data_IF_998306183713
#
_entry.id   IF_998306183713
#
_cell.length_a   1.000
_cell.length_b   1.000
_cell.length_c   1.000
_cell.angle_alpha   90.00
_cell.angle_beta   90.00
_cell.angle_gamma   90.00
#
_symmetry.space_group_name_H-M   'P 1'
#
loop_
_entity.id
_entity.type
_entity.pdbx_description
1 polymer ?
#
# COMPACT_ATOMS: atom_id res chain seq x y z
N UNK A 1 -8.13 9.27 -41.42
CA UNK A 1 -8.43 9.17 -39.91
C UNK A 1 -9.70 10.00 -38.94
N UNK A 2 -9.32 11.15 -39.38
CA UNK A 2 -10.45 12.36 -38.47
C UNK A 2 -11.55 12.72 -39.04
N UNK A 3 -12.11 12.07 -40.10
CA UNK A 3 -13.15 11.93 -41.18
C UNK A 3 -14.33 10.87 -40.22
N UNK A 4 -13.55 9.97 -39.54
CA UNK A 4 -14.68 8.93 -39.49
C UNK A 4 -14.82 9.25 -37.96
N UNK A 5 -14.06 10.07 -37.36
CA UNK A 5 -14.64 10.61 -35.56
C UNK A 5 -15.82 11.46 -35.84
N UNK A 6 -15.64 12.40 -36.37
CA UNK A 6 -16.74 13.63 -36.56
C UNK A 6 -17.90 13.03 -36.98
N UNK A 7 -18.04 11.50 -37.90
CA UNK A 7 -19.28 11.23 -38.06
C UNK A 7 -20.41 9.98 -37.31
N UNK A 8 -19.27 10.00 -36.31
CA UNK A 8 -19.94 9.35 -34.61
C UNK A 8 -20.85 10.08 -33.81
N UNK A 9 -19.55 11.44 -34.24
CA UNK A 9 -20.47 12.46 -32.78
C UNK A 9 -21.54 13.32 -33.64
N UNK A 10 -22.37 13.33 -34.62
CA UNK A 10 -23.15 14.00 -35.40
C UNK A 10 -24.69 12.51 -35.12
N UNK A 11 -24.23 11.40 -34.98
CA UNK A 11 -25.21 10.56 -35.32
C UNK A 11 -26.61 10.61 -33.75
N UNK A 12 -26.10 11.36 -32.89
CA UNK A 12 -26.71 11.28 -31.47
C UNK A 12 -27.22 12.21 -31.13
N UNK A 13 -28.22 13.59 -31.75
CA UNK A 13 -28.71 14.42 -31.39
C UNK A 13 -29.96 14.56 -31.97
N UNK A 14 -30.63 13.27 -32.23
CA UNK A 14 -32.32 13.32 -32.65
C UNK A 14 -32.63 12.82 -31.07
N UNK A 15 -32.98 13.76 -30.08
CA UNK A 15 -34.03 13.93 -29.35
C UNK A 15 -35.86 13.38 -29.40
N UNK A 16 -35.97 12.34 -29.72
CA UNK A 16 -37.41 11.95 -29.71
C UNK A 16 -37.98 12.30 -28.40
N UNK A 17 -39.01 12.72 -28.21
CA UNK A 17 -39.94 13.16 -27.26
C UNK A 17 -40.62 11.82 -26.58
N UNK A 18 -40.55 11.24 -25.64
CA UNK A 18 -41.21 9.76 -25.38
C UNK A 18 -42.86 10.21 -24.90
N UNK A 19 -43.64 9.89 -25.66
CA UNK A 19 -45.23 10.06 -25.38
C UNK A 19 -45.40 9.11 -24.25
N UNK A 20 -46.04 9.20 -23.20
CA UNK A 20 -46.86 8.93 -21.92
C UNK A 20 -47.14 7.22 -22.55
N UNK A 21 -46.77 6.30 -21.74
CA UNK A 21 -47.48 4.93 -21.89
C UNK A 21 -46.59 3.75 -20.80
N UNK A 22 -46.97 3.42 -19.95
CA UNK A 22 -47.39 2.44 -18.87
C UNK A 22 -46.02 2.49 -18.50
N UNK A 23 -46.03 2.55 -16.69
CA UNK A 23 -45.43 1.88 -16.01
C UNK A 23 -45.57 0.20 -16.22
N UNK A 24 -44.61 -0.44 -16.18
CA UNK A 24 -44.40 -1.39 -15.55
C UNK A 24 -43.48 -1.72 -14.72
N UNK A 25 -44.21 -2.01 -13.74
CA UNK A 25 -43.59 -2.51 -12.41
C UNK A 25 -42.34 -3.62 -12.25
N UNK A 26 -41.20 -3.30 -12.74
CA UNK A 26 -40.04 -4.13 -12.75
C UNK A 26 -39.49 -3.36 -11.18
N UNK A 27 -39.92 -4.68 -10.40
CA UNK A 27 -40.14 -4.79 -9.18
C UNK A 27 -38.64 -6.08 -9.38
N UNK A 28 -37.71 -5.42 -9.17
CA UNK A 28 -36.25 -6.27 -9.22
C UNK A 28 -36.04 -6.38 -7.91
N UNK A 29 -36.73 -8.09 -7.78
CA UNK A 29 -36.61 -8.98 -6.55
C UNK A 29 -34.87 -9.28 -6.44
N UNK A 30 -34.31 -8.34 -5.57
CA UNK A 30 -32.82 -7.91 -4.99
C UNK A 30 -32.82 -9.64 -4.35
N UNK A 31 -32.74 -10.51 -4.96
CA UNK A 31 -32.38 -11.74 -4.29
C UNK A 31 -31.06 -11.32 -3.41
N UNK A 32 -31.49 -11.12 -1.63
CA UNK A 32 -30.58 -11.13 -1.17
C UNK A 32 -30.36 -12.60 -0.89
N UNK A 33 -28.91 -12.81 -1.24
CA UNK A 33 -28.37 -14.43 -0.91
C UNK A 33 -29.03 -15.29 0.19
N UNK A 34 -29.89 -16.05 0.22
CA UNK A 34 -30.30 -16.74 1.16
C UNK A 34 -28.96 -17.18 2.04
N UNK A 35 -29.06 -16.24 3.40
CA UNK A 35 -27.93 -16.60 4.18
C UNK A 35 -28.67 -17.34 4.81
N UNK A 36 -27.52 -18.73 5.37
CA UNK A 36 -28.45 -20.02 5.78
C UNK A 36 -28.46 -19.36 7.59
N UNK A 37 -30.10 -18.87 8.16
CA UNK A 37 -30.32 -18.67 9.18
C UNK A 37 -29.96 -19.68 10.79
N UNK A 38 -28.74 -18.52 10.80
CA UNK A 38 -27.57 -18.99 11.79
C UNK A 38 -29.08 -19.61 13.10
N UNK A 39 -28.66 -20.78 13.72
CA UNK A 39 -28.85 -21.18 15.03
C UNK A 39 -27.94 -20.65 16.13
N UNK A 40 -28.28 -20.65 17.51
CA UNK A 40 -27.22 -20.57 18.24
C UNK A 40 -26.78 -21.70 18.81
N UNK A 41 -25.51 -21.80 18.59
CA UNK A 41 -24.72 -22.77 18.40
C UNK A 41 -24.29 -23.46 20.12
N UNK A 42 -24.47 -22.37 20.80
CA UNK A 42 -23.88 -22.35 22.30
C UNK A 42 -22.99 -21.91 22.66
N UNK A 43 -22.24 -20.92 21.55
CA UNK A 43 -21.25 -19.59 22.07
C UNK A 43 -21.66 -18.63 21.70
N UNK A 44 -21.96 -17.39 22.70
CA UNK A 44 -22.12 -16.30 22.84
C UNK A 44 -21.12 -15.14 22.25
N UNK A 45 -20.71 -14.86 20.81
CA UNK A 45 -20.18 -14.03 20.41
C UNK A 45 -20.65 -12.06 20.53
N UNK A 46 -19.28 -11.78 21.69
CA UNK A 46 -20.12 -10.55 21.63
C UNK A 46 -18.85 -9.45 20.91
N UNK A 47 -19.38 -8.39 20.20
CA UNK A 47 -18.77 -7.69 19.42
C UNK A 47 -18.85 -6.33 19.38
N UNK A 48 -17.80 -5.70 19.69
CA UNK A 48 -17.88 -3.81 20.17
C UNK A 48 -16.74 -3.07 18.89
N UNK A 49 -17.17 -2.06 19.00
CA UNK A 49 -15.59 -1.12 18.54
C UNK A 49 -15.94 0.09 19.64
N UNK A 50 -14.11 0.35 19.78
CA UNK A 50 -13.68 0.95 20.73
C UNK A 50 -14.59 2.41 20.31
N UNK A 51 -15.30 3.25 21.18
CA UNK A 51 -15.85 4.57 20.64
C UNK A 51 -15.07 5.67 20.13
N UNK A 52 -13.83 5.77 21.18
CA UNK A 52 -12.89 6.50 20.79
C UNK A 52 -11.31 6.52 20.60
N UNK A 53 -11.37 4.97 20.37
CA UNK A 53 -10.15 4.49 19.68
C UNK A 53 -8.84 4.30 20.77
N UNK A 54 -9.13 5.03 22.31
CA UNK A 54 -8.40 5.06 22.87
C UNK A 54 -8.09 3.75 23.77
N UNK A 55 -8.45 2.50 24.16
CA UNK A 55 -8.97 1.44 24.37
C UNK A 55 -9.84 1.46 25.53
N UNK A 56 -10.57 2.19 25.74
CA UNK A 56 -11.19 2.85 26.61
C UNK A 56 -12.57 1.43 26.82
N UNK A 57 -12.55 0.64 25.85
CA UNK A 57 -13.66 -0.08 25.50
C UNK A 57 -13.70 -1.63 26.11
N UNK A 58 -12.42 -2.12 26.31
CA UNK A 58 -12.52 -3.25 27.44
C UNK A 58 -12.69 -2.69 28.99
N UNK A 59 -12.82 -1.23 29.19
CA UNK A 59 -12.91 -1.13 31.13
C UNK A 59 -14.02 -1.82 31.02
N UNK A 60 -15.14 -1.76 30.16
CA UNK A 60 -16.37 -1.82 30.32
C UNK A 60 -17.07 -2.69 29.44
N UNK A 61 -16.37 -3.44 28.87
CA UNK A 61 -16.88 -4.69 27.88
C UNK A 61 -16.23 -6.08 28.70
N UNK A 62 -15.03 -6.21 29.07
CA UNK A 62 -14.29 -7.37 29.88
C UNK A 62 -15.23 -7.13 30.78
N UNK A 63 -15.30 -6.42 32.08
CA UNK A 63 -16.42 -7.12 32.91
C UNK A 63 -17.59 -7.46 32.55
N UNK A 64 -17.95 -6.98 31.49
CA UNK A 64 -19.72 -7.33 30.79
C UNK A 64 -19.38 -8.86 30.28
N UNK A 65 -18.55 -9.18 29.68
CA UNK A 65 -17.86 -10.42 29.24
C UNK A 65 -17.87 -11.17 30.31
N UNK A 66 -16.88 -11.30 31.25
CA UNK A 66 -16.91 -12.08 32.56
C UNK A 66 -17.97 -12.38 33.40
N UNK A 67 -18.82 -10.86 33.51
CA UNK A 67 -20.35 -11.57 34.58
C UNK A 67 -21.73 -12.18 33.54
N UNK A 68 -21.43 -11.82 32.09
CA UNK A 68 -21.76 -12.78 31.45
C UNK A 68 -21.59 -14.75 31.60
N UNK A 69 -20.56 -14.63 30.96
CA UNK A 69 -19.98 -16.07 31.58
C UNK A 69 -20.16 -16.19 32.61
N UNK A 70 -20.21 -16.07 33.83
CA UNK A 70 -20.97 -16.45 35.17
C UNK A 70 -22.61 -16.83 35.37
N UNK A 71 -23.34 -15.62 34.91
CA UNK A 71 -24.62 -15.82 34.57
C UNK A 71 -24.85 -16.80 33.76
N UNK A 72 -24.22 -17.28 32.28
CA UNK A 72 -24.87 -18.22 31.83
C UNK A 72 -24.61 -19.77 31.82
N UNK A 73 -24.01 -19.97 32.74
CA UNK A 73 -23.37 -21.17 33.33
C UNK A 73 -25.14 -22.40 33.62
N UNK A 74 -25.03 -23.29 32.69
CA UNK A 74 -26.08 -24.20 32.74
C UNK A 74 -27.16 -23.46 31.55
N UNK A 75 -27.13 -22.05 30.91
CA UNK A 75 -28.16 -22.22 30.25
C UNK A 75 -28.20 -22.43 28.64
N UNK A 76 -27.03 -23.03 28.38
CA UNK A 76 -26.55 -23.51 27.16
C UNK A 76 -27.73 -24.99 26.74
N UNK A 77 -28.12 -25.82 25.86
CA UNK A 77 -28.54 -26.95 25.33
C UNK A 77 -28.41 -28.00 26.02
N UNK A 78 -29.25 -28.50 26.97
CA UNK A 78 -29.21 -29.29 28.02
C UNK A 78 -28.51 -29.03 29.43
N UNK A 79 -28.16 -28.12 29.43
CA UNK A 79 -27.94 -27.23 30.64
C UNK A 79 -26.27 -27.57 30.65
N UNK A 80 -25.92 -27.12 29.62
CA UNK A 80 -24.24 -27.08 29.29
C UNK A 80 -24.26 -25.34 29.59
N UNK A 81 -23.00 -25.00 29.57
CA UNK A 81 -22.38 -23.81 29.93
C UNK A 81 -22.26 -23.18 28.47
N UNK A 82 -22.55 -21.69 28.00
CA UNK A 82 -22.54 -21.11 27.13
C UNK A 82 -21.23 -20.42 27.06
N UNK A 83 -20.44 -20.36 26.45
CA UNK A 83 -19.06 -20.21 26.02
C UNK A 83 -18.95 -18.68 25.79
N UNK A 84 -18.77 -17.47 26.28
CA UNK A 84 -18.77 -15.93 25.91
C UNK A 84 -17.12 -15.90 25.35
N UNK A 85 -17.41 -15.01 24.15
CA UNK A 85 -16.40 -14.72 23.29
C UNK A 85 -16.10 -13.18 22.60
N UNK A 86 -15.49 -12.56 23.25
CA UNK A 86 -15.22 -10.94 23.13
C UNK A 86 -14.50 -10.57 21.65
N UNK A 87 -14.89 -9.74 20.73
CA UNK A 87 -13.87 -9.72 20.20
C UNK A 87 -14.42 -8.17 19.62
N UNK A 88 -12.81 -7.20 19.22
CA UNK A 88 -13.06 -5.86 18.88
C UNK A 88 -13.30 -5.47 17.56
N UNK A 89 -13.74 -4.61 17.12
CA UNK A 89 -13.05 -4.74 16.05
C UNK A 89 -13.07 -3.57 15.40
N UNK A 90 -13.07 -2.84 14.14
CA UNK A 90 -12.93 -0.95 13.70
C UNK A 90 -14.93 -1.18 13.65
N UNK A 91 -15.07 0.31 13.84
CA UNK A 91 -16.24 0.29 14.10
C UNK A 91 -17.42 -0.04 12.52
N UNK A 92 -16.17 0.17 11.02
CA UNK A 92 -17.15 -0.25 9.89
C UNK A 92 -17.06 -1.98 9.68
N UNK A 93 -16.24 -2.63 10.32
CA UNK A 93 -16.37 -3.97 10.91
C UNK A 93 -17.24 -4.76 11.81
N UNK A 94 -17.59 -4.25 12.73
CA UNK A 94 -18.31 -4.33 13.47
C UNK A 94 -19.63 -4.63 12.49
N UNK A 95 -19.98 -3.46 12.23
CA UNK A 95 -21.53 -2.83 10.78
C UNK A 95 -21.19 -4.64 10.17
N UNK A 96 -20.28 -4.93 9.53
CA UNK A 96 -20.17 -6.08 8.79
C UNK A 96 -20.66 -7.19 9.40
N UNK A 97 -19.54 -7.19 10.05
CA UNK A 97 -19.82 -8.61 11.41
C UNK A 97 -21.59 -9.03 11.98
N UNK A 98 -22.18 -7.60 12.66
CA UNK A 98 -23.70 -7.67 12.78
C UNK A 98 -24.62 -8.18 11.82
N UNK A 99 -24.34 -7.63 10.52
CA UNK A 99 -25.05 -8.02 9.21
C UNK A 99 -24.72 -10.02 9.04
N UNK A 100 -23.39 -10.01 8.79
CA UNK A 100 -23.60 -11.05 8.95
C UNK A 100 -23.61 -12.33 9.63
N UNK A 101 -24.04 -11.90 10.76
CA UNK A 101 -24.28 -12.63 11.67
C UNK A 101 -23.04 -13.74 12.58
N UNK A 102 -22.04 -12.72 12.24
CA UNK A 102 -20.80 -13.09 13.16
C UNK A 102 -20.53 -13.08 15.01
N UNK A 103 -21.27 -11.88 15.21
CA UNK A 103 -21.49 -11.77 16.68
C UNK A 103 -23.20 -12.05 16.78
N UNK A 104 -23.34 -11.82 18.01
CA UNK A 104 -24.57 -12.32 18.94
C UNK A 104 -25.08 -11.58 19.58
N UNK A 105 -24.28 -10.77 20.13
CA UNK A 105 -24.69 -9.47 20.94
C UNK A 105 -23.79 -8.41 20.82
N UNK A 106 -24.17 -7.14 20.71
CA UNK A 106 -22.63 -6.28 19.59
C UNK A 106 -23.54 -5.09 20.47
N UNK A 107 -22.55 -3.87 20.77
CA UNK A 107 -22.84 -2.48 20.98
C UNK A 107 -22.42 -1.67 20.13
N UNK A 108 -23.27 -0.69 19.57
CA UNK A 108 -23.36 0.11 18.59
C UNK A 108 -23.71 1.27 19.03
N UNK A 109 -23.65 2.38 18.23
CA UNK A 109 -24.30 3.67 17.98
C UNK A 109 -25.83 3.57 17.91
N UNK A 110 -26.52 4.68 18.93
CA UNK A 110 -27.77 4.56 18.77
C UNK A 110 -28.83 4.88 17.51
N UNK A 111 -27.76 5.66 16.34
CA UNK A 111 -28.26 5.67 15.20
C UNK A 111 -27.74 4.18 14.43
N UNK A 112 -27.00 3.35 14.29
CA UNK A 112 -26.77 2.27 13.66
C UNK A 112 -28.09 1.51 14.20
N UNK A 113 -28.31 1.07 15.68
CA UNK A 113 -29.54 0.30 16.09
C UNK A 113 -30.65 0.62 15.72
N UNK A 114 -31.29 1.79 15.38
CA UNK A 114 -32.28 2.14 14.93
C UNK A 114 -32.28 1.79 13.47
N UNK A 115 -31.29 2.16 12.13
CA UNK A 115 -31.08 1.60 11.37
C UNK A 115 -31.21 0.25 11.05
N UNK A 116 -30.65 -0.78 11.84
CA UNK A 116 -30.98 -2.11 11.97
C UNK A 116 -32.38 -2.54 12.40
N UNK A 117 -32.91 -1.45 12.91
CA UNK A 117 -34.10 -1.99 13.79
C UNK A 117 -35.28 -1.54 12.83
N UNK A 118 -35.07 -0.69 12.10
CA UNK A 118 -35.84 -0.15 10.59
C UNK A 118 -35.72 -0.91 9.52
N UNK A 119 -34.41 -1.64 9.29
CA UNK A 119 -34.53 -2.76 8.44
C UNK A 119 -34.88 -3.96 8.57
N UNK A 120 -35.35 -4.62 9.76
CA UNK A 120 -36.37 -5.48 9.98
C UNK A 120 -35.08 -6.52 10.35
N UNK A 121 -33.66 -6.11 10.62
CA UNK A 121 -32.14 -6.94 10.71
C UNK A 121 -32.90 -8.23 12.01
N UNK A 122 -33.78 -8.21 12.67
CA UNK A 122 -33.99 -8.84 13.74
C UNK A 122 -33.14 -8.78 14.95
N UNK A 123 -32.91 -7.77 15.06
CA UNK A 123 -32.67 -7.29 16.70
C UNK A 123 -33.42 -6.69 17.42
N UNK A 124 -32.78 -7.08 18.99
CA UNK A 124 -33.32 -6.41 20.16
C UNK A 124 -32.90 -5.89 20.78
N UNK A 125 -33.10 -4.74 21.46
CA UNK A 125 -32.33 -3.64 22.50
C UNK A 125 -32.15 -4.39 23.95
N UNK A 126 -31.10 -4.32 24.08
CA UNK A 126 -31.21 -5.15 26.13
C UNK A 126 -30.67 -3.76 26.69
N UNK A 127 -29.71 -2.62 26.34
CA UNK A 127 -28.98 -1.84 27.48
C UNK A 127 -28.84 -0.52 26.77
N UNK A 128 -28.56 0.71 26.97
CA UNK A 128 -28.18 1.57 26.74
C UNK A 128 -26.78 1.97 27.59
N UNK A 129 -25.74 1.74 27.33
CA UNK A 129 -24.27 2.54 27.86
C UNK A 129 -24.13 4.06 28.06
N UNK A 130 -24.31 3.98 29.67
CA UNK A 130 -24.17 5.89 30.16
C UNK A 130 -22.79 5.82 30.40
N UNK A 131 -22.16 6.80 30.02
CA UNK A 131 -20.35 7.38 30.33
C UNK A 131 -20.55 8.05 31.46
N UNK A 132 -19.99 8.02 32.31
CA UNK A 132 -19.97 8.97 33.82
C UNK A 132 -19.74 9.96 33.50
N UNK A 133 -19.51 10.98 32.29
CA UNK A 133 -20.08 12.44 31.93
C UNK A 133 -21.02 12.48 31.58
N UNK A 134 -22.07 11.55 31.61
CA UNK A 134 -23.54 12.26 31.23
C UNK A 134 -24.39 11.85 32.30
N UNK A 135 -25.48 12.73 32.93
CA UNK A 135 -26.09 12.82 33.84
C UNK A 135 -27.52 11.90 33.73
N UNK A 136 -27.89 11.84 32.12
CA UNK A 136 -28.54 11.36 32.08
C UNK A 136 -28.26 10.28 31.06
N UNK A 137 -28.76 9.32 30.21
CA UNK A 137 -28.35 8.00 29.71
C UNK A 137 -28.94 8.35 28.06
N UNK A 138 -30.17 9.52 28.14
CA UNK A 138 -30.85 9.40 27.02
C UNK A 138 -29.95 10.77 26.38
N UNK A 139 -28.85 11.54 26.57
CA UNK A 139 -28.26 12.77 26.45
C UNK A 139 -26.14 12.17 26.82
N UNK A 140 -26.40 11.29 25.76
CA UNK A 140 -24.84 10.83 25.92
C UNK A 140 -24.51 10.97 24.65
N UNK A 141 -24.91 11.28 23.40
CA UNK A 141 -24.11 11.33 21.76
C UNK A 141 -24.14 12.21 21.10
N UNK A 142 -23.60 12.80 20.46
CA UNK A 142 -24.06 14.14 20.00
C UNK A 142 -22.42 14.72 19.09
N UNK A 143 -22.36 15.69 18.26
CA UNK A 143 -21.05 16.31 17.74
C UNK A 143 -20.66 17.84 18.20
N UNK A 144 -19.23 18.03 18.14
CA UNK A 144 -18.48 19.19 18.23
C UNK A 144 -17.73 19.59 17.25
N UNK A 145 -18.27 20.98 16.73
CA UNK A 145 -17.43 21.67 15.59
C UNK A 145 -16.13 21.95 16.57
N UNK A 146 -14.85 21.95 15.54
CA UNK A 146 -13.67 22.34 16.30
C UNK A 146 -12.92 22.90 15.48
N UNK A 147 -12.82 23.93 15.69
CA UNK A 147 -11.56 24.63 14.78
C UNK A 147 -10.11 25.30 15.79
N UNK A 148 -9.40 25.51 14.84
CA UNK A 148 -7.88 26.24 15.16
C UNK A 148 -8.29 27.36 16.55
N UNK A 149 -8.15 27.37 17.60
CA UNK A 149 -8.00 28.26 18.47
C UNK A 149 -7.43 29.72 18.55
N UNK A 150 -6.63 30.24 17.32
CA UNK A 150 -6.32 31.09 16.63
C UNK A 150 -7.51 31.90 15.36
N UNK A 151 -8.12 30.64 15.11
CA UNK A 151 -8.95 30.84 13.56
C UNK A 151 -10.68 31.78 14.02
N UNK A 152 -10.30 33.14 13.88
CA UNK A 152 -11.40 33.93 14.52
C UNK A 152 -13.07 33.94 13.35
N UNK A 153 -12.76 33.24 11.82
CA UNK A 153 -13.52 33.06 11.12
C UNK A 153 -14.61 32.65 11.56
N UNK A 154 -15.05 31.84 12.37
CA UNK A 154 -15.72 31.01 12.81
C UNK A 154 -16.38 30.98 14.10
N UNK A 155 -17.33 31.38 14.41
CA UNK A 155 -18.07 31.49 15.87
C UNK A 155 -19.29 31.37 16.19
N UNK A 156 -20.12 31.16 15.21
CA UNK A 156 -21.55 30.17 15.23
C UNK A 156 -21.32 28.98 13.90
N UNK A 157 -22.73 28.03 14.03
CA UNK A 157 -22.78 27.24 12.94
C UNK A 157 -22.51 27.65 11.36
N UNK A 158 -23.60 29.37 11.59
CA UNK A 158 -23.90 29.82 10.38
C UNK A 158 -22.64 29.93 9.52
N UNK A 159 -21.58 30.23 10.27
CA UNK A 159 -19.99 30.40 9.82
C UNK A 159 -19.37 29.63 9.30
N UNK A 160 -19.79 28.37 8.99
CA UNK A 160 -19.09 26.99 8.50
C UNK A 160 -19.48 27.22 7.14
N UNK A 161 -20.41 27.84 6.90
CA UNK A 161 -20.87 27.76 5.29
C UNK A 161 -19.80 28.14 4.23
N UNK A 162 -19.46 27.20 3.57
CA UNK A 162 -18.60 26.82 2.36
C UNK A 162 -17.20 26.57 2.92
N UNK A 163 -17.28 25.89 4.60
CA UNK A 163 -15.72 25.47 4.95
C UNK A 163 -15.47 24.35 4.90
N UNK A 164 -13.84 23.71 4.43
CA UNK A 164 -13.37 22.83 4.42
C UNK A 164 -13.39 21.49 5.74
N UNK A 165 -14.07 20.97 6.02
CA UNK A 165 -14.70 20.29 6.85
C UNK A 165 -13.55 18.82 6.83
N UNK A 166 -13.04 18.37 7.93
CA UNK A 166 -13.06 17.16 8.17
C UNK A 166 -14.12 16.42 9.09
N UNK A 167 -13.94 15.06 8.64
CA UNK A 167 -15.23 14.18 9.82
C UNK A 167 -14.78 12.70 9.93
N UNK A 168 -15.29 12.11 10.87
CA UNK A 168 -14.90 11.00 11.21
C UNK A 168 -15.44 9.79 9.87
N UNK A 169 -16.68 9.69 9.80
CA UNK A 169 -17.26 8.81 8.51
C UNK A 169 -18.61 9.33 8.20
N UNK A 170 -18.78 9.08 6.95
CA UNK A 170 -20.42 9.62 6.79
C UNK A 170 -21.25 8.69 7.24
N UNK A 171 -20.70 7.55 7.29
CA UNK A 171 -22.01 6.20 8.15
C UNK A 171 -21.78 6.81 10.05
N UNK A 172 -21.26 7.72 10.21
CA UNK A 172 -20.86 7.79 11.88
C UNK A 172 -22.17 9.28 12.05
N UNK A 173 -22.98 8.11 13.28
CA UNK A 173 -23.97 9.21 13.29
C UNK A 173 -23.93 10.27 14.23
N UNK A 174 -23.30 9.70 15.30
CA UNK A 174 -22.28 11.31 16.32
C UNK A 174 -21.30 11.69 15.58
N UNK A 175 -20.84 11.67 14.44
CA UNK A 175 -19.51 11.71 14.17
C UNK A 175 -19.79 13.14 13.19
N UNK A 176 -21.02 12.87 12.20
CA UNK A 176 -21.17 13.74 11.58
C UNK A 176 -22.96 13.42 11.07
N UNK A 177 -23.98 12.92 11.12
CA UNK A 177 -25.31 12.53 10.98
C UNK A 177 -25.93 13.62 11.98
N UNK A 178 -25.54 14.10 13.14
CA UNK A 178 -26.36 14.82 14.14
C UNK A 178 -25.60 15.74 13.92
N UNK A 179 -23.75 16.52 13.38
CA UNK A 179 -23.70 17.60 12.89
C UNK A 179 -24.40 17.90 11.48
N UNK A 180 -25.32 17.18 10.67
CA UNK A 180 -25.94 17.79 9.45
C UNK A 180 -27.36 18.04 10.00
N UNK A 181 -27.83 17.32 11.49
CA UNK A 181 -29.16 17.90 11.73
C UNK A 181 -28.82 19.86 12.73
N UNK A 182 -27.32 19.74 12.82
CA UNK A 182 -27.72 21.14 13.70
C UNK A 182 -27.92 22.32 12.55
N UNK A 183 -26.82 21.91 11.24
CA UNK A 183 -26.55 22.75 10.16
C UNK A 183 -27.83 22.74 9.57
N UNK A 184 -28.84 21.77 9.55
CA UNK A 184 -30.20 22.63 8.99
C UNK A 184 -30.93 23.22 9.58
N UNK A 185 -30.73 23.55 10.82
CA UNK A 185 -31.41 24.62 11.54
C UNK A 185 -30.81 25.89 11.22
N UNK A 186 -29.85 26.18 10.57
CA UNK A 186 -29.66 27.51 9.68
C UNK A 186 -29.13 27.22 8.44
N UNK A 187 -29.58 25.83 8.00
CA UNK A 187 -29.43 25.82 5.94
C UNK A 187 -30.78 24.76 5.61
N UNK A 188 -31.33 25.39 4.40
CA UNK A 188 -32.23 24.04 4.00
C UNK A 188 -31.58 22.89 2.87
N UNK A 189 -30.17 23.09 2.83
CA UNK A 189 -29.52 22.09 2.07
C UNK A 189 -28.42 21.91 3.01
N UNK A 190 -28.62 21.03 4.20
CA UNK A 190 -27.67 20.88 4.97
C UNK A 190 -26.40 19.79 4.37
N UNK A 191 -26.33 18.91 3.45
CA UNK A 191 -25.47 18.01 2.97
C UNK A 191 -25.03 18.70 1.97
N UNK A 192 -25.19 20.26 1.02
CA UNK A 192 -24.54 20.93 0.69
C UNK A 192 -24.02 22.41 1.14
N UNK A 193 -23.94 22.32 2.40
CA UNK A 193 -23.54 23.61 3.62
C UNK A 193 -22.22 23.83 3.34
N UNK A 194 -21.24 22.53 3.55
CA UNK A 194 -19.61 22.73 3.88
C UNK A 194 -19.00 23.10 2.12
N UNK A 195 -18.52 23.21 1.87
CA UNK A 195 -17.52 23.57 0.46
C UNK A 195 -17.06 22.75 0.26
N UNK A 196 -16.09 21.56 1.06
CA UNK A 196 -15.70 20.68 1.17
C UNK A 196 -15.62 19.62 2.37
N UNK A 197 -15.58 18.33 2.46
CA UNK A 197 -16.27 17.33 3.44
C UNK A 197 -14.76 15.99 3.11
N UNK A 198 -14.20 15.82 3.65
CA UNK A 198 -12.99 15.08 3.95
C UNK A 198 -12.93 13.69 4.83
N UNK A 199 -13.77 12.29 4.85
CA UNK A 199 -13.81 11.72 5.71
C UNK A 199 -12.78 10.64 6.43
N UNK A 200 -12.04 11.07 7.21
CA UNK A 200 -10.78 10.52 7.87
C UNK A 200 -10.46 9.47 8.28
N UNK A 201 -11.88 8.50 8.89
CA UNK A 201 -11.88 7.26 9.56
C UNK A 201 -12.37 7.28 10.25
N UNK A 202 -12.67 6.30 11.68
CA UNK A 202 -13.64 6.19 12.55
C UNK A 202 -12.94 6.65 14.42
N UNK A 203 -11.94 7.58 14.23
CA UNK A 203 -11.37 8.27 15.32
C UNK A 203 -11.34 10.11 15.39
N UNK A 204 -11.83 10.40 16.43
CA UNK A 204 -11.63 12.10 16.13
C UNK A 204 -9.81 12.32 16.31
N UNK A 205 -8.61 11.54 16.49
CA UNK A 205 -7.48 12.04 16.86
C UNK A 205 -7.30 12.88 14.82
N UNK A 206 -7.07 11.64 13.87
CA UNK A 206 -6.64 12.22 12.58
C UNK A 206 -8.18 13.61 12.14
N UNK A 207 -9.17 13.46 12.40
CA UNK A 207 -9.78 15.03 12.24
C UNK A 207 -9.44 16.10 13.11
N UNK A 208 -8.57 16.11 14.59
CA UNK A 208 -8.24 17.22 15.32
C UNK A 208 -6.94 17.71 14.65
N UNK A 209 -6.02 16.65 14.03
CA UNK A 209 -4.59 16.88 13.34
C UNK A 209 -5.01 17.46 11.87
N UNK A 210 -5.94 17.06 11.04
CA UNK A 210 -6.22 17.65 9.59
C UNK A 210 -6.60 19.24 10.57
N UNK A 211 -7.26 19.57 11.22
CA UNK A 211 -7.45 21.07 11.77
C UNK A 211 -6.15 21.56 11.87
N UNK A 212 -5.57 20.79 12.98
CA UNK A 212 -3.99 21.98 13.44
C UNK A 212 -3.21 21.76 12.25
N UNK A 213 -3.23 21.08 11.00
CA UNK A 213 -1.86 21.34 10.19
C UNK A 213 -2.39 21.44 9.38
N UNK A 214 -3.90 22.38 9.42
CA UNK A 214 -4.87 23.29 7.83
C UNK A 214 -4.89 22.60 7.18
N UNK A 215 -5.13 21.44 7.04
CA UNK A 215 -5.58 20.61 5.57
C UNK A 215 -7.35 21.05 5.63
N UNK A 216 -7.71 21.27 6.74
CA UNK A 216 -8.99 21.70 6.70
C UNK A 216 -9.58 22.47 7.49
N UNK A 217 -10.24 23.57 7.59
CA UNK A 217 -10.88 24.55 8.43
C UNK A 217 -11.70 24.13 9.58
N UNK A 218 -12.42 22.99 9.34
CA UNK A 218 -13.17 22.76 10.65
C UNK A 218 -13.37 21.15 10.72
N UNK A 219 -13.08 20.70 12.13
CA UNK A 219 -13.41 19.42 12.76
C UNK A 219 -14.83 18.83 12.98
N UNK A 220 -15.31 17.73 12.88
CA UNK A 220 -16.62 17.34 13.36
C UNK A 220 -15.89 16.36 13.72
N UNK A 221 -15.93 16.24 15.09
CA UNK A 221 -15.59 15.32 16.52
C UNK A 221 -17.19 14.86 17.36
N UNK A 222 -17.11 13.79 17.66
CA UNK A 222 -18.03 13.03 18.63
C UNK A 222 -17.75 13.91 20.11
N UNK A 223 -18.99 14.34 20.94
CA UNK A 223 -19.08 14.34 22.35
C UNK A 223 -17.91 13.73 22.87
N UNK A 224 -17.43 14.62 23.85
CA UNK A 224 -16.15 14.02 24.95
C UNK A 224 -14.86 13.65 24.21
N UNK A 225 -14.65 13.59 22.89
CA UNK A 225 -14.19 13.09 22.22
C UNK A 225 -12.50 14.32 22.08
N UNK A 226 -12.86 15.13 22.25
CA UNK A 226 -11.72 16.49 22.57
C UNK A 226 -11.23 16.31 23.75
N UNK A 227 -11.87 16.16 24.77
CA UNK A 227 -11.48 16.51 26.19
C UNK A 227 -10.68 14.76 26.49
N UNK A 228 -11.46 14.05 25.97
CA UNK A 228 -10.44 12.62 26.20
C UNK A 228 -9.17 12.72 25.31
N UNK A 229 -8.71 12.89 24.24
CA UNK A 229 -7.72 13.33 23.12
C UNK A 229 -6.67 14.45 24.14
N UNK A 230 -7.10 15.29 24.85
CA UNK A 230 -6.55 16.58 25.47
C UNK A 230 -6.21 15.86 26.24
N UNK A 231 -7.14 14.53 27.76
CA UNK A 231 -6.63 14.00 29.15
C UNK A 231 -5.48 12.90 28.27
N UNK A 232 -5.74 12.65 27.22
CA UNK A 232 -4.70 11.30 26.88
C UNK A 232 -3.66 11.86 26.47
N UNK A 233 -3.05 13.47 26.20
CA UNK A 233 -1.95 14.11 25.80
C UNK A 233 -1.83 14.03 24.50
N UNK A 234 -2.61 13.68 23.56
CA UNK A 234 -2.74 13.55 22.13
C UNK A 234 -2.85 14.93 21.17
N UNK A 235 -3.87 16.02 22.15
CA UNK A 235 -3.78 17.31 21.86
C UNK A 235 -3.06 18.03 22.86
N UNK A 236 -3.04 18.78 22.23
CA UNK A 236 -2.17 20.50 23.46
C UNK A 236 -3.37 21.03 24.01
N UNK A 237 -3.82 21.58 25.21
CA UNK A 237 -4.95 22.03 25.69
C UNK A 237 -4.87 23.70 25.05
N UNK A 238 -6.40 23.89 24.41
CA UNK A 238 -6.58 25.15 24.05
C UNK A 238 -5.97 25.51 22.45
N UNK A 239 -5.58 24.30 22.07
CA UNK A 239 -5.36 23.86 20.85
C UNK A 239 -6.16 24.09 19.44
N UNK A 240 -7.68 23.62 20.25
CA UNK A 240 -8.49 23.65 19.15
C UNK A 240 -9.58 24.75 20.03
N UNK A 241 -10.60 25.07 19.42
CA UNK A 241 -11.90 25.80 20.44
C UNK A 241 -12.89 25.37 19.25
N UNK A 242 -14.22 25.21 20.39
CA UNK A 242 -15.53 24.79 20.05
C UNK A 242 -16.16 25.67 18.98
N UNK A 243 -16.98 25.41 18.05
CA UNK A 243 -17.84 26.53 17.49
C UNK A 243 -19.59 26.15 17.49
N UNK A 244 -20.08 27.21 18.05
CA UNK A 244 -21.75 26.85 18.27
C UNK A 244 -21.65 26.17 19.27
N UNK A 245 -21.20 26.02 20.64
CA UNK A 245 -21.36 25.64 22.20
C UNK A 245 -22.58 25.69 22.24
N UNK A 246 -23.49 24.53 22.65
CA UNK A 246 -24.61 24.70 23.90
C UNK A 246 -24.60 24.79 24.93
N UNK A 247 -25.69 25.36 25.98
CA UNK A 247 -25.70 25.32 26.79
C UNK A 247 -25.48 23.85 27.27
N UNK A 248 -25.14 23.60 28.68
CA UNK A 248 -24.78 22.48 29.39
C UNK A 248 -26.39 21.53 29.37
N UNK A 249 -26.37 20.31 28.73
CA UNK A 249 -27.55 19.43 28.67
C UNK A 249 -27.66 18.03 29.54
N UNK A 250 -26.78 18.06 30.89
CA UNK A 250 -26.49 16.75 31.60
C UNK A 250 -25.31 16.51 31.09
N UNK A 251 -24.72 16.52 29.76
CA UNK A 251 -23.40 16.23 29.67
C UNK A 251 -22.12 17.12 30.54
N UNK A 252 -21.06 16.62 31.05
CA UNK A 252 -19.57 17.56 31.44
C UNK A 252 -18.75 17.58 30.41
N UNK A 253 -19.03 17.51 28.98
CA UNK A 253 -18.30 17.41 28.31
C UNK A 253 -19.58 18.87 26.80
N UNK A 254 -18.24 19.21 26.17
CA UNK A 254 -18.76 19.99 25.68
C UNK A 254 -19.96 19.34 23.99
N UNK A 255 -20.48 20.47 23.58
CA UNK A 255 -21.54 20.11 22.47
C UNK A 255 -21.62 21.24 21.45
N UNK A 256 -21.97 21.20 20.59
CA UNK A 256 -22.58 21.88 19.91
C UNK A 256 -23.73 21.19 18.73
N UNK A 257 -23.99 20.34 18.94
CA UNK A 257 -25.61 19.67 18.66
C UNK A 257 -26.57 19.45 19.90
N UNK A 258 -27.88 18.74 19.44
CA UNK A 258 -28.58 18.34 20.19
C UNK A 258 -27.64 16.93 20.91
N UNK A 259 -27.96 16.56 22.22
CA UNK A 259 -28.00 14.99 22.35
C UNK A 259 -28.57 13.88 22.28
N UNK A 260 -27.96 12.55 21.98
CA UNK A 260 -28.79 11.68 21.74
C UNK A 260 -28.37 10.58 22.86
N UNK A 261 -29.28 9.75 22.87
CA UNK A 261 -29.24 8.05 23.69
C UNK A 261 -27.65 7.79 23.18
N UNK A 262 -26.95 7.31 24.44
CA UNK A 262 -25.17 6.48 24.51
C UNK A 262 -25.28 4.93 23.37
N UNK A 263 -24.51 4.43 23.75
CA UNK A 263 -24.31 2.87 23.23
C UNK A 263 -25.05 2.10 23.26
N UNK A 264 -25.69 1.90 22.28
CA UNK A 264 -26.96 0.60 22.29
C UNK A 264 -26.20 -0.70 22.42
N UNK A 265 -26.17 -1.81 23.43
CA UNK A 265 -26.32 -3.25 23.76
C UNK A 265 -27.36 -3.70 22.85
N UNK A 266 -27.17 -4.30 22.23
CA UNK A 266 -28.40 -5.42 21.23
C UNK A 266 -27.62 -7.05 21.04
N UNK A 267 -29.00 -7.49 20.90
CA UNK A 267 -28.72 -9.14 20.55
C UNK A 267 -29.58 -9.24 19.80
N UNK A 268 -28.94 -10.14 18.65
CA UNK A 268 -29.69 -10.74 16.99
C UNK A 268 -30.84 -11.78 17.85
N UNK A 269 -32.27 -11.70 17.11
CA UNK A 269 -33.52 -12.51 17.80
C UNK A 269 -33.17 -14.00 17.96
N UNK A 270 -32.14 -14.45 16.84
CA UNK A 270 -31.75 -15.74 16.89
C UNK A 270 -31.22 -16.42 18.18
N UNK A 271 -30.83 -15.33 19.22
CA UNK A 271 -30.37 -16.13 20.08
C UNK A 271 -31.52 -16.43 21.41
N UNK A 272 -31.52 -17.44 22.01
CA UNK A 272 -32.64 -17.59 22.78
C UNK A 272 -33.34 -17.08 23.95
N UNK A 273 -34.26 -16.99 23.72
CA UNK A 273 -35.04 -15.57 24.47
C UNK A 273 -34.80 -16.19 25.88
N UNK A 274 -34.51 -17.20 26.67
CA UNK A 274 -33.70 -17.59 27.76
C UNK A 274 -32.37 -17.05 28.15
N UNK A 275 -32.17 -17.15 27.10
CA UNK A 275 -30.33 -16.60 27.02
C UNK A 275 -30.38 -15.05 27.14
N UNK A 276 -31.24 -14.65 26.01
CA UNK A 276 -31.29 -13.15 26.42
C UNK A 276 -31.70 -12.18 27.85
N UNK A 277 -32.54 -13.27 28.09
CA UNK A 277 -33.54 -12.71 29.69
C UNK A 277 -32.39 -12.75 30.47
N UNK A 278 -31.41 -13.82 30.76
CA UNK A 278 -30.52 -13.76 31.39
C UNK A 278 -28.99 -12.73 31.02
N UNK A 279 -28.89 -12.29 29.99
CA UNK A 279 -28.19 -11.35 29.45
C UNK A 279 -28.71 -10.66 30.32
N UNK A 280 -30.15 -9.52 30.07
CA UNK A 280 -30.31 -8.52 30.14
C UNK A 280 -30.46 -8.66 31.99
N UNK A 281 -30.26 -9.43 32.87
CA UNK A 281 -30.62 -9.77 33.97
C UNK A 281 -29.30 -9.36 34.45
N UNK A 282 -27.85 -9.85 33.84
CA UNK A 282 -26.76 -10.00 34.16
C UNK A 282 -26.16 -8.56 34.11
N UNK A 283 -26.88 -8.14 33.02
CA UNK A 283 -26.29 -6.53 32.90
C UNK A 283 -26.80 -5.66 33.84
N UNK A 284 -28.24 -5.63 33.93
CA UNK A 284 -28.53 -4.67 35.14
C UNK A 284 -27.97 -5.29 36.25
N UNK A 285 -27.74 -6.02 37.10
CA UNK A 285 -27.41 -6.19 37.97
C UNK A 285 -25.64 -6.19 38.06
N UNK A 286 -25.05 -6.01 37.09
CA UNK A 286 -23.71 -5.29 37.32
C UNK A 286 -23.39 -4.08 38.46
N UNK A 287 -22.61 -4.40 39.40
CA UNK A 287 -22.27 -2.93 39.73
C UNK A 287 -21.45 -2.32 38.94
N UNK A 288 -21.36 -1.07 39.61
CA UNK A 288 -20.63 0.45 38.57
C UNK A 288 -19.44 0.12 38.53
N UNK A 289 -18.03 -0.45 37.54
CA UNK A 289 -16.51 -0.62 37.21
C UNK A 289 -15.92 0.87 37.33
N UNK A 290 -14.97 0.66 38.09
CA UNK A 290 -14.04 2.15 38.37
C UNK A 290 -14.19 3.43 37.40
N UNK A 291 -14.67 2.57 35.94
CA UNK A 291 -14.88 3.29 34.81
C UNK A 291 -15.53 4.20 34.69
N UNK A 292 -16.72 4.10 35.92
CA UNK A 292 -17.68 4.55 35.92
C UNK A 292 -19.38 4.50 34.59
N UNK A 293 -19.01 3.90 34.03
CA UNK A 293 -20.16 3.56 33.08
C UNK A 293 -20.57 2.12 33.33
N UNK A 294 -22.13 2.77 32.87
CA UNK A 294 -23.30 2.29 33.49
C UNK A 294 -24.05 1.92 32.38
N UNK A 295 -25.06 0.23 32.27
CA UNK A 295 -25.46 -0.32 32.02
C UNK A 295 -27.55 0.62 32.22
N UNK A 296 -27.86 1.06 31.41
CA UNK A 296 -29.35 1.48 31.54
C UNK A 296 -30.51 1.13 30.96
N UNK A 297 -31.11 1.54 31.08
CA UNK A 297 -32.64 0.97 30.64
C UNK A 297 -33.43 2.37 29.66
N UNK A 298 -32.34 3.63 29.41
CA UNK A 298 -32.40 4.27 28.34
C UNK A 298 -33.33 3.95 27.19
N UNK A 299 -34.24 3.96 26.75
CA UNK A 299 -34.27 3.49 25.26
C UNK A 299 -35.74 4.56 24.54
N UNK A 300 -35.56 5.67 24.84
CA UNK A 300 -36.18 6.72 24.28
C UNK A 300 -35.43 7.21 22.74
N UNK A 301 -35.09 6.10 21.93
CA UNK A 301 -34.52 6.46 20.36
C UNK A 301 -35.49 7.73 19.20
N UNK A 302 -37.01 8.04 19.90
CA UNK A 302 -37.45 9.10 18.49
C UNK A 302 -36.72 10.33 18.12
N UNK A 303 -35.95 10.64 18.61
CA UNK A 303 -34.97 11.86 18.28
C UNK A 303 -34.00 11.21 16.95
N UNK A 304 -33.33 9.76 17.76
CA UNK A 304 -32.50 9.36 16.50
C UNK A 304 -33.03 8.83 15.45
N UNK A 305 -34.28 8.33 15.37
CA UNK A 305 -35.34 8.01 14.10
C UNK A 305 -35.22 9.15 13.35
N UNK A 306 -35.74 10.34 14.00
CA UNK A 306 -36.13 11.51 13.44
C UNK A 306 -35.09 11.99 13.04
N UNK A 307 -33.97 11.68 12.73
CA UNK A 307 -32.25 12.17 12.26
C UNK A 307 -32.18 11.57 11.02
N UNK A 308 -32.33 10.18 11.69
CA UNK A 308 -31.55 9.17 11.23
C UNK A 308 -32.83 9.20 9.27
N UNK A 309 -34.23 9.17 9.75
CA UNK A 309 -35.15 9.12 8.52
C UNK A 309 -35.36 11.04 7.46
N UNK A 310 -34.59 12.01 8.58
CA UNK A 310 -34.21 12.90 8.06
C UNK A 310 -33.42 13.22 6.80
N UNK A 311 -32.55 11.97 6.98
CA UNK A 311 -30.74 12.48 6.29
C UNK A 311 -31.18 11.15 5.56
N UNK A 312 -31.76 9.99 6.23
CA UNK A 312 -31.50 8.68 4.91
C UNK A 312 -30.48 8.01 5.24
N UNK A 313 -30.73 8.08 6.99
CA UNK A 313 -29.21 7.30 7.24
C UNK A 313 -29.10 5.94 7.12
N UNK A 314 -28.19 5.59 6.17
CA UNK A 314 -27.80 4.24 5.86
C UNK A 314 -26.22 3.78 6.30
N UNK A 315 -25.76 3.45 6.79
CA UNK A 315 -24.11 2.63 7.30
C UNK A 315 -23.65 2.09 6.83
N UNK A 316 -24.46 1.19 6.26
CA UNK A 316 -24.07 0.30 5.48
C UNK A 316 -23.05 0.43 3.63
N UNK A 317 -22.01 -0.40 3.53
CA UNK A 317 -21.71 -0.37 1.95
C UNK A 317 -22.43 0.57 0.40
N UNK A 318 -23.45 0.79 1.06
CA UNK A 318 -23.79 1.64 -0.41
C UNK A 318 -23.09 2.69 -0.01
N UNK A 319 -22.65 3.42 0.70
CA UNK A 319 -21.57 4.39 0.57
C UNK A 319 -20.79 4.06 -1.04
N UNK A 320 -20.33 2.97 -0.81
CA UNK A 320 -19.99 2.54 -2.41
C UNK A 320 -20.97 2.51 -3.39
N UNK A 321 -22.20 2.55 -3.15
CA UNK A 321 -23.01 2.30 -4.40
C UNK A 321 -23.47 3.51 -4.59
N UNK A 322 -24.07 4.75 -3.29
CA UNK A 322 -23.96 5.75 -3.74
C UNK A 322 -22.87 7.30 -4.24
N UNK A 323 -21.55 6.40 -4.08
CA UNK A 323 -20.18 6.91 -4.39
C UNK A 323 -20.41 6.46 -6.05
N UNK A 324 -20.70 5.21 -6.64
CA UNK A 324 -20.90 4.62 -7.62
C UNK A 324 -22.19 5.80 -8.09
N UNK A 325 -22.98 5.71 -7.66
CA UNK A 325 -23.94 6.69 -8.41
C UNK A 325 -23.88 8.17 -9.10
N UNK A 326 -23.41 9.00 -8.10
CA UNK A 326 -22.69 10.18 -7.91
C UNK A 326 -21.42 10.44 -9.12
N UNK A 327 -20.50 9.64 -8.89
CA UNK A 327 -19.72 9.13 -9.55
C UNK A 327 -19.96 8.43 -11.12
N UNK A 328 -20.81 8.13 -11.35
CA UNK A 328 -21.98 7.71 -12.68
C UNK A 328 -21.80 8.89 -13.53
N UNK A 329 -22.94 9.76 -12.55
CA UNK A 329 -23.27 10.77 -13.41
C UNK A 329 -22.24 12.10 -13.79
N UNK A 330 -21.35 12.29 -13.00
CA UNK A 330 -20.59 13.44 -13.16
C UNK A 330 -19.25 12.97 -13.50
N UNK A 331 -19.11 11.59 -13.54
CA UNK A 331 -17.39 11.28 -14.28
C UNK A 331 -17.94 10.45 -15.09
N UNK A 332 -18.76 9.68 -15.48
CA UNK A 332 -19.18 8.74 -16.85
C UNK A 332 -17.89 9.41 -18.02
N UNK A 333 -18.01 10.62 -18.37
CA UNK A 333 -17.46 11.07 -19.14
C UNK A 333 -15.86 11.15 -19.31
N UNK A 334 -15.27 11.02 -17.48
CA UNK A 334 -13.94 10.86 -17.14
C UNK A 334 -13.66 9.91 -17.19
N UNK A 335 -14.27 8.70 -16.62
CA UNK A 335 -13.97 7.26 -16.97
C UNK A 335 -14.18 7.07 -18.37
N UNK A 336 -14.94 7.55 -19.24
CA UNK A 336 -14.67 6.99 -20.85
C UNK A 336 -13.70 7.62 -21.43
N UNK A 337 -12.92 8.93 -21.18
CA UNK A 337 -12.05 9.54 -21.57
C UNK A 337 -11.00 9.00 -21.12
N UNK A 338 -10.95 8.36 -19.71
CA UNK A 338 -10.00 7.67 -19.03
C UNK A 338 -9.23 6.22 -19.52
N UNK A 339 -10.77 5.13 -19.83
CA UNK A 339 -10.40 4.76 -20.59
C UNK A 339 -9.72 4.27 -22.35
N UNK A 340 -9.83 5.69 -23.27
CA UNK A 340 -9.74 5.83 -24.16
C UNK A 340 -8.18 6.38 -24.31
N UNK A 341 -7.62 6.95 -22.74
CA UNK A 341 -6.39 7.39 -23.00
C UNK A 341 -5.72 5.70 -22.36
N UNK A 342 -6.18 5.33 -21.42
CA UNK A 342 -5.45 3.63 -21.54
C UNK A 342 -5.66 2.48 -22.57
N UNK A 343 -6.47 2.87 -23.51
CA UNK A 343 -6.84 2.13 -24.51
C UNK A 343 -5.78 2.91 -25.65
N UNK A 344 -5.89 4.05 -25.83
CA UNK A 344 -4.30 4.79 -26.63
C UNK A 344 -3.36 3.91 -26.20
N UNK A 345 -2.57 4.11 -25.01
CA UNK A 345 -1.70 3.45 -24.01
C UNK A 345 -1.48 2.52 -24.27
N UNK A 346 -2.25 1.59 -24.48
CA UNK A 346 -1.96 0.09 -24.46
C UNK A 346 -1.38 -0.47 -26.06
N UNK A 347 -2.51 0.33 -27.22
CA UNK A 347 -2.10 0.10 -28.58
C UNK A 347 -0.57 0.88 -28.72
N UNK A 348 -0.44 2.29 -28.03
CA UNK A 348 1.01 2.70 -28.29
C UNK A 348 2.11 1.86 -27.97
N UNK A 349 1.84 1.06 -26.76
CA UNK A 349 3.00 0.57 -26.45
C UNK A 349 2.96 -0.98 -27.04
N UNK A 350 2.01 -1.46 -27.55
CA UNK A 350 2.43 -2.95 -28.42
C UNK A 350 2.50 -2.29 -29.43
N UNK A 351 2.50 -1.12 -30.58
CA UNK A 351 3.40 -0.26 -31.52
C UNK A 351 4.63 0.16 -30.93
N UNK A 352 4.96 0.42 -30.38
CA UNK A 352 6.36 0.63 -29.71
C UNK A 352 7.21 -0.46 -29.24
N UNK A 353 6.42 -1.84 -28.76
CA UNK A 353 7.12 -3.07 -28.33
C UNK A 353 7.23 -3.79 -29.97
N UNK A 354 6.04 -3.97 -30.98
CA UNK A 354 6.32 -4.15 -32.17
C UNK A 354 7.79 -3.79 -32.92
N UNK A 355 7.96 -2.15 -32.70
CA UNK A 355 8.78 -1.40 -33.48
C UNK A 355 10.41 -1.61 -32.77
N UNK A 356 10.23 -1.73 -31.19
CA UNK A 356 11.30 -1.80 -30.45
C UNK A 356 11.98 -3.59 -31.07
N UNK A 357 10.81 -4.76 -31.19
CA UNK A 357 11.49 -6.03 -31.20
C UNK A 357 12.13 -6.10 -32.75
N UNK A 358 11.88 -5.23 -34.34
CA UNK A 358 12.12 -5.37 -35.21
C UNK A 358 13.38 -4.59 -34.99
N UNK A 359 13.73 -3.57 -34.71
CA UNK A 359 14.89 -2.65 -34.41
C UNK A 359 15.75 -3.76 -33.56
N UNK A 360 15.50 -4.44 -32.54
CA UNK A 360 16.17 -5.27 -31.93
C UNK A 360 16.81 -6.62 -32.67
N UNK A 361 16.08 -6.91 -33.45
CA UNK A 361 16.45 -8.25 -34.33
C UNK A 361 17.30 -7.63 -35.86
N UNK A 362 17.04 -6.27 -36.27
CA UNK A 362 18.12 -5.52 -36.53
C UNK A 362 19.83 -5.81 -36.21
N UNK A 363 19.41 -5.09 -35.07
CA UNK A 363 20.74 -4.50 -34.43
C UNK A 363 21.56 -5.45 -33.84
N UNK A 364 21.08 -7.35 -34.20
CA UNK A 364 21.69 -8.55 -33.55
C UNK A 364 22.13 -9.09 -34.77
N UNK A 365 21.34 -8.75 -35.58
CA UNK A 365 21.90 -9.18 -36.71
C UNK A 365 23.29 -8.55 -37.74
N UNK A 366 23.24 -7.48 -37.15
CA UNK A 366 24.59 -5.81 -37.78
C UNK A 366 25.87 -6.48 -36.20
N UNK A 367 25.25 -7.22 -35.31
CA UNK A 367 26.29 -7.65 -34.26
C UNK A 367 26.89 -8.89 -35.18
N UNK A 368 25.70 -10.21 -35.21
CA UNK A 368 26.05 -10.97 -36.12
C UNK A 368 27.18 -10.97 -37.10
N UNK A 369 26.93 -9.98 -38.07
CA UNK A 369 28.11 -9.43 -38.91
C UNK A 369 29.01 -9.08 -38.85
N UNK A 370 28.82 -8.47 -37.80
CA UNK A 370 30.33 -7.37 -37.24
C UNK A 370 31.02 -8.56 -36.66
N UNK A 371 30.42 -9.48 -35.45
CA UNK A 371 30.99 -10.38 -35.11
C UNK A 371 32.00 -11.45 -36.06
N UNK A 372 31.44 -11.91 -36.98
CA UNK A 372 31.57 -12.94 -37.75
C UNK A 372 32.61 -12.26 -38.89
N UNK A 373 32.79 -10.52 -39.25
CA UNK A 373 33.66 -9.93 -39.34
C UNK A 373 35.01 -9.74 -39.05
N UNK A 374 34.73 -9.56 -37.46
CA UNK A 374 36.23 -9.46 -36.76
C UNK A 374 36.89 -11.11 -36.33
N UNK A 375 36.17 -11.95 -36.19
CA UNK A 375 36.61 -13.17 -36.46
C UNK A 375 37.16 -13.24 -38.14
N UNK A 376 36.91 -13.20 -38.98
CA UNK A 376 37.75 -13.24 -40.06
C UNK A 376 39.15 -12.36 -39.80
N UNK A 377 38.65 -11.07 -39.70
CA UNK A 377 39.58 -10.25 -39.70
C UNK A 377 40.72 -10.69 -38.30
N UNK A 378 40.05 -11.60 -37.27
CA UNK A 378 41.16 -12.19 -36.64
C UNK A 378 42.13 -13.14 -36.98
N UNK A 379 41.39 -14.36 -37.60
CA UNK A 379 42.30 -15.44 -38.27
C UNK A 379 43.16 -14.91 -39.34
N UNK A 380 42.69 -13.81 -40.08
CA UNK A 380 43.41 -13.06 -40.81
C UNK A 380 44.61 -12.63 -40.47
N UNK A 381 44.95 -11.92 -39.28
CA UNK A 381 46.15 -11.26 -38.18
C UNK A 381 46.60 -12.64 -37.59
N UNK A 382 46.03 -13.43 -37.52
CA UNK A 382 46.71 -15.03 -37.18
C UNK A 382 47.15 -15.67 -38.70
N UNK A 383 47.13 -15.65 -39.69
CA UNK A 383 47.75 -16.00 -40.71
C UNK A 383 48.86 -14.93 -41.37
N UNK A 384 48.58 -13.40 -41.15
CA UNK A 384 49.65 -12.66 -41.05
C UNK A 384 50.59 -12.98 -40.48
N UNK A 385 50.85 -13.30 -39.04
CA UNK A 385 51.41 -13.46 -38.01
C UNK A 385 52.58 -14.71 -38.13
N UNK A 386 51.70 -15.77 -38.48
CA UNK A 386 52.24 -17.22 -38.71
C UNK A 386 53.18 -16.64 -39.91
N UNK A 387 52.55 -16.22 -41.18
CA UNK A 387 53.96 -15.89 -42.21
C UNK A 387 54.99 -14.90 -42.35
N UNK A 388 54.53 -13.85 -41.14
CA UNK A 388 55.52 -12.89 -40.65
C UNK A 388 56.78 -14.16 -40.20
N UNK A 389 55.86 -14.43 -38.99
CA UNK A 389 56.75 -15.74 -38.02
C UNK A 389 57.96 -16.17 -39.29
N UNK A 390 57.15 -17.10 -40.22
CA UNK A 390 57.73 -18.04 -41.54
C UNK A 390 58.90 -16.95 -42.13
N UNK A 391 58.89 -15.86 -42.35
CA UNK A 391 59.48 -15.23 -43.00
C UNK A 391 60.95 -14.65 -42.18
N UNK A 392 60.68 -14.29 -41.13
CA UNK A 392 61.41 -14.15 -40.10
C UNK A 392 62.51 -15.23 -40.03
N UNK A 393 61.85 -16.18 -39.47
CA UNK A 393 62.39 -17.84 -39.25
C UNK A 393 63.51 -17.52 -40.94
N UNK A 394 63.08 -17.66 -41.71
CA UNK A 394 63.94 -18.06 -43.32
C UNK A 394 64.97 -17.09 -43.23
N UNK A 395 64.72 -15.52 -42.98
CA UNK A 395 65.51 -14.52 -43.15
C UNK A 395 66.59 -14.59 -41.74
N UNK A 396 66.46 -15.08 -40.83
CA UNK A 396 67.31 -14.96 -39.72
C UNK A 396 68.27 -16.13 -40.32
N UNK A 397 67.51 -17.25 -40.67
CA UNK A 397 68.40 -18.60 -40.64
C UNK A 397 69.12 -18.41 -41.98
N UNK A 398 69.18 -17.62 -42.92
CA UNK A 398 70.07 -17.26 -43.88
C UNK A 398 71.30 -16.68 -43.23
N UNK A 399 70.80 -15.58 -42.25
CA UNK A 399 71.75 -14.60 -41.90
C UNK A 399 72.65 -15.12 -41.07
N UNK A 400 71.85 -16.02 -40.22
CA UNK A 400 72.48 -16.69 -39.15
C UNK A 400 73.49 -17.85 -39.65
N UNK A 401 73.47 -18.70 -40.63
CA UNK A 401 73.97 -19.44 -41.37
C UNK A 401 75.02 -18.99 -42.11
N UNK A 402 74.96 -17.61 -42.61
CA UNK A 402 76.40 -16.86 -43.36
C UNK A 402 77.03 -16.57 -41.85
N UNK A 403 76.51 -15.61 -40.73
CA UNK A 403 77.52 -15.15 -39.87
C UNK A 403 78.23 -16.61 -39.39
N UNK A 404 77.64 -17.64 -38.74
CA UNK A 404 78.40 -19.46 -38.53
C UNK A 404 79.09 -19.83 -39.06
N UNK A 405 78.98 -19.85 -40.14
CA UNK A 405 79.54 -19.93 -41.23
C UNK A 405 81.27 -19.61 -41.00
N UNK A 406 81.53 -18.21 -40.95
CA UNK A 406 82.92 -17.61 -40.79
C UNK A 406 83.53 -17.75 -39.80
N UNK A 407 82.66 -18.14 -38.43
CA UNK A 407 83.65 -18.44 -37.32
C UNK A 407 84.08 -20.19 -37.31
N UNK A 408 83.21 -20.31 -37.82
CA UNK A 408 83.13 -22.05 -38.25
C UNK A 408 84.60 -22.72 -39.52
N UNK A 409 84.22 -21.65 -40.74
CA UNK A 409 85.59 -21.93 -41.24
C UNK A 409 86.80 -21.37 -40.47
N UNK A 410 87.15 -20.75 -39.79
CA UNK A 410 88.02 -20.12 -39.09
C UNK A 410 88.63 -21.19 -38.44
N UNK A 411 87.17 -21.81 -37.33
CA UNK A 411 87.99 -23.14 -36.59
C UNK A 411 88.72 -23.90 -37.12
N UNK A 412 87.88 -24.07 -38.21
CA UNK A 412 88.14 -25.42 -39.21
C UNK A 412 90.05 -25.33 -39.41
N UNK A 413 90.03 -23.59 -40.28
CA UNK A 413 91.63 -22.96 -40.75
C UNK A 413 92.70 -23.47 -39.82
N UNK A 414 92.37 -22.92 -38.47
CA UNK A 414 93.14 -22.87 -37.24
C UNK A 414 93.22 -24.48 -37.07
N UNK A 415 92.34 -24.96 -36.98
CA UNK A 415 92.66 -26.58 -36.75
C UNK A 415 93.50 -27.09 -37.64
N UNK A 416 92.96 -27.32 -39.19
CA UNK A 416 93.68 -27.58 -40.14
C UNK A 416 94.95 -27.36 -40.18
N UNK A 417 95.65 -25.95 -39.53
CA UNK A 417 96.82 -25.55 -39.58
C UNK A 417 97.51 -26.06 -38.23
N UNK A 418 96.72 -26.16 -37.32
CA UNK A 418 97.59 -26.91 -36.07
C UNK A 418 97.78 -28.14 -36.39
N UNK A 419 96.66 -28.73 -37.31
CA UNK A 419 97.29 -30.49 -37.38
C UNK A 419 98.30 -30.85 -38.71
N UNK A 420 98.30 -29.57 -39.34
CA UNK A 420 99.83 -29.49 -39.70
C UNK A 420 100.81 -29.24 -39.33
N UNK A 421 100.88 -28.06 -38.01
CA UNK A 421 102.33 -27.91 -37.58
C UNK A 421 102.65 -29.36 -36.83
N UNK A 422 101.26 -29.79 -35.87
CA UNK A 422 101.82 -31.33 -34.64
C UNK A 422 102.84 -32.15 -35.36
N UNK A 423 102.50 -31.94 -36.79
CA UNK A 423 102.69 -33.59 -37.77
C UNK A 423 104.47 -33.58 -37.77
N UNK A 424 104.99 -32.61 -36.34
CA UNK A 424 106.52 -32.57 -36.82
C UNK A 424 107.15 -32.05 -35.39
N UNK A 425 106.65 -31.56 -34.28
CA UNK A 425 106.88 -30.83 -33.05
C UNK A 425 106.50 -30.57 -31.61
N UNK A 426 106.67 -31.17 -30.33
CA UNK A 426 106.32 -30.75 -29.53
C UNK A 426 106.51 -28.84 -29.33
N UNK A 427 105.85 -28.50 -27.75
CA UNK A 427 105.58 -27.02 -27.92
C UNK A 427 106.26 -26.03 -28.23
N UNK A 428 105.28 -25.11 -29.38
CA UNK A 428 105.74 -24.49 -30.22
C UNK A 428 104.68 -23.11 -29.47
N UNK A 429 105.25 -21.55 -29.45
CA UNK A 429 104.30 -20.24 -29.54
C UNK A 429 103.09 -19.81 -30.46
N UNK A 430 103.14 -21.17 -31.78
CA UNK A 430 102.25 -21.01 -32.70
C UNK A 430 101.10 -22.21 -32.32
N UNK A 431 101.78 -23.28 -31.66
CA UNK A 431 100.44 -24.04 -31.22
C UNK A 431 99.40 -22.89 -30.25
N UNK A 432 99.86 -22.38 -29.25
CA UNK A 432 99.18 -21.56 -28.32
C UNK A 432 98.48 -20.80 -28.90
N UNK A 433 98.91 -19.65 -29.73
CA UNK A 433 98.29 -18.73 -30.51
C UNK A 433 96.87 -19.53 -31.61
N UNK A 434 97.07 -20.56 -32.04
CA UNK A 434 96.25 -21.31 -32.87
C UNK A 434 95.32 -21.50 -32.13
N UNK A 435 95.65 -22.52 -31.11
CA UNK A 435 94.49 -22.63 -29.21
C UNK A 435 93.77 -21.72 -29.23
N UNK A 436 93.87 -20.43 -28.97
CA UNK A 436 93.66 -19.27 -28.55
C UNK A 436 92.37 -18.22 -29.52
N UNK A 437 93.13 -18.39 -30.98
CA UNK A 437 92.22 -18.51 -31.90
C UNK A 437 91.24 -18.96 -31.78
N UNK A 438 91.14 -20.34 -31.96
CA UNK A 438 90.28 -21.44 -31.93
C UNK A 438 88.92 -21.51 -30.78
N UNK A 439 89.61 -21.00 -29.66
CA UNK A 439 89.03 -20.11 -28.67
C UNK A 439 88.09 -19.17 -28.90
N UNK A 440 88.79 -18.12 -29.40
CA UNK A 440 88.09 -16.65 -29.75
C UNK A 440 87.24 -17.33 -30.73
N UNK A 441 87.12 -17.95 -31.81
CA UNK A 441 86.03 -18.22 -32.33
C UNK A 441 84.69 -18.80 -31.73
N UNK A 442 85.12 -19.64 -31.35
CA UNK A 442 84.17 -20.68 -30.31
C UNK A 442 83.31 -19.34 -29.50
N UNK A 443 83.94 -18.77 -29.01
CA UNK A 443 82.78 -17.90 -28.01
C UNK A 443 82.46 -16.94 -29.07
N UNK A 444 82.96 -16.30 -30.09
CA UNK A 444 82.01 -15.73 -30.90
C UNK A 444 80.98 -16.94 -31.42
N UNK A 445 81.11 -17.79 -31.83
CA UNK A 445 80.03 -18.80 -32.11
C UNK A 445 79.04 -18.55 -30.90
N UNK A 446 79.52 -18.91 -29.90
CA UNK A 446 78.24 -19.13 -28.64
C UNK A 446 77.96 -17.60 -28.72
N UNK A 447 78.60 -16.75 -28.90
CA UNK A 447 77.80 -15.05 -28.48
C UNK A 447 76.93 -14.92 -29.89
N UNK A 448 76.70 -15.27 -31.11
CA UNK A 448 75.89 -15.74 -31.75
C UNK A 448 74.53 -16.04 -31.14
N UNK A 449 74.83 -17.62 -30.76
CA UNK A 449 73.91 -18.49 -30.75
C UNK A 449 73.34 -18.32 -29.16
N UNK A 450 73.67 -17.42 -28.53
CA UNK A 450 72.86 -16.41 -27.23
C UNK A 450 72.24 -15.19 -28.09
N UNK A 451 72.66 -14.64 -28.48
CA UNK A 451 72.28 -13.11 -29.34
C UNK A 451 70.74 -13.99 -30.05
N UNK A 452 70.61 -15.01 -30.74
CA UNK A 452 69.63 -15.41 -31.48
C UNK A 452 68.97 -15.93 -30.55
N UNK A 453 69.33 -17.03 -29.10
CA UNK A 453 68.14 -17.06 -28.36
C UNK A 453 67.52 -15.79 -27.51
N UNK A 454 68.35 -15.02 -27.47
CA UNK A 454 67.57 -13.68 -26.60
C UNK A 454 66.24 -13.19 -27.64
N UNK A 455 66.63 -13.02 -28.83
CA UNK A 455 65.66 -12.57 -30.08
C UNK A 455 64.69 -13.37 -29.68
N UNK A 456 64.92 -14.47 -30.08
CA UNK A 456 63.53 -15.27 -29.61
C UNK A 456 62.65 -15.39 -28.45
N UNK A 457 63.48 -15.42 -27.11
CA UNK A 457 63.12 -15.09 -26.02
C UNK A 457 62.39 -13.70 -25.91
N UNK A 458 62.69 -12.42 -26.14
CA UNK A 458 62.06 -11.61 -26.39
C UNK A 458 60.75 -11.03 -27.01
N UNK A 459 60.44 -12.12 -28.10
CA UNK A 459 59.25 -11.75 -28.27
C UNK A 459 57.77 -13.06 -27.66
N UNK A 460 58.25 -13.68 -27.23
CA UNK A 460 57.62 -14.46 -26.21
C UNK A 460 57.06 -13.70 -25.00
N UNK A 461 57.73 -12.37 -24.23
CA UNK A 461 57.36 -11.56 -23.68
C UNK A 461 56.65 -10.54 -24.01
N UNK A 462 55.87 -10.23 -25.02
CA UNK A 462 54.99 -9.42 -25.20
C UNK A 462 53.87 -9.95 -25.67
N UNK A 463 53.10 -11.03 -25.29
CA UNK A 463 51.65 -11.97 -25.40
C UNK A 463 51.27 -12.33 -23.62
N UNK A 464 51.01 -10.81 -23.18
CA UNK A 464 50.23 -11.26 -21.92
C UNK A 464 48.95 -10.52 -22.25
N UNK A 465 48.14 -11.70 -22.11
CA UNK A 465 46.38 -11.20 -22.05
C UNK A 465 45.95 -10.19 -21.23
N UNK A 466 45.63 -8.74 -20.99
CA UNK A 466 45.31 -8.29 -20.49
C UNK A 466 43.18 -8.06 -20.88
N UNK A 467 42.84 -9.13 -19.65
CA UNK A 467 41.69 -9.20 -19.28
C UNK A 467 40.99 -7.79 -18.48
N UNK A 468 40.16 -7.64 -19.16
CA UNK A 468 39.13 -6.38 -19.88
C UNK A 468 38.00 -6.27 -19.00
N UNK A 469 37.52 -7.49 -17.99
CA UNK A 469 36.27 -8.04 -17.40
C UNK A 469 36.48 -7.99 -15.87
N UNK A 470 37.49 -6.88 -15.19
CA UNK A 470 37.24 -6.65 -13.66
C UNK A 470 37.83 -4.92 -13.51
N UNK A 471 36.52 -4.33 -14.54
CA UNK A 471 35.86 -2.79 -13.44
C UNK A 471 34.81 -2.73 -14.10
#
# INVERSE_FOLDING_TARGET
>A
MLALLAALLLSTAQAETPEAGVQEDVSVAIETPAKAVRHFDGSLRIGYADPLDLGQGSTFMEPLAARLEESLKGAGKRGADVKVELHKYAPFDLQTAVVSHEVDLFLVTSGYYIYLSDMGAGVEWISTLKPPQATDPEKAAGSVFVVRADDTRYNQVSDLRTAFVAAAGMASFDGWVAALDEVANVSQYPKNFFGKTTFLGSSGLPVARAVLERDTDVGILRVCELEALTAAGLLEPGSLRVVGEKPPQGLACVSSTELFPGLALAAQTYVPEDVRRRIAAAVYSMPVPESGYRWTLANDYRNVRRVAEKFAYAPTNRASDARFSVVEERYKYALVIGFLILAASMLYSVSVSKIVARRTKALVKVIDEKDALEDHARRDRERLSQLERAGIVSELSSMIAHELRQPVASLINYADGLSLYLGGKGHDPVIDEATREIGRQAERVSSIVERVRRYAKQKEGLQREIDFCAA
#
